data_IF_313432391610
#
_entry.id   IF_313432391610
#
_cell.length_a   1.000
_cell.length_b   1.000
_cell.length_c   1.000
_cell.angle_alpha   90.00
_cell.angle_beta   90.00
_cell.angle_gamma   90.00
#
_symmetry.space_group_name_H-M   'P 1'
#
loop_
_entity.id
_entity.type
_entity.pdbx_description
1 polymer ?
#
# COMPACT_ATOMS: atom_id res chain seq x y z
N UNK A 1 7.33 -23.87 11.51
CA UNK A 1 7.95 -22.60 12.23
C UNK A 1 7.01 -22.14 12.58
N UNK A 2 7.06 -21.91 14.08
CA UNK A 2 5.92 -21.13 14.43
C UNK A 2 6.24 -19.54 14.21
N UNK A 3 6.25 -18.75 13.39
CA UNK A 3 6.45 -17.50 13.54
C UNK A 3 5.98 -16.29 14.90
N UNK A 4 6.54 -16.47 15.73
CA UNK A 4 6.03 -15.81 17.33
C UNK A 4 5.65 -14.33 16.58
N UNK A 5 4.82 -13.42 16.09
CA UNK A 5 4.28 -12.42 16.12
C UNK A 5 4.20 -11.39 17.43
N UNK A 6 5.98 -10.62 17.73
CA UNK A 6 6.05 -9.44 18.69
C UNK A 6 5.39 -8.57 18.07
N UNK A 7 3.95 -7.99 19.17
CA UNK A 7 3.79 -6.85 19.05
C UNK A 7 3.94 -5.80 19.95
N UNK A 8 4.11 -5.00 20.01
CA UNK A 8 4.33 -3.83 21.10
C UNK A 8 3.09 -2.12 20.68
N UNK A 9 2.41 -2.58 22.57
CA UNK A 9 1.04 -1.93 22.52
C UNK A 9 2.27 -0.92 22.86
N UNK A 10 1.78 0.52 22.83
CA UNK A 10 1.92 1.63 22.87
C UNK A 10 1.20 3.01 23.32
N UNK A 11 0.54 4.01 24.69
CA UNK A 11 -0.04 4.74 24.47
C UNK A 11 -0.02 5.51 23.36
N UNK A 12 -1.21 6.25 23.46
CA UNK A 12 -1.46 7.40 22.99
C UNK A 12 -1.18 8.69 23.66
N UNK A 13 -0.30 9.43 23.18
CA UNK A 13 -0.25 10.61 24.26
C UNK A 13 -0.99 11.88 24.92
N UNK A 14 -2.35 11.47 23.98
CA UNK A 14 -3.67 12.10 24.55
C UNK A 14 -4.69 11.18 25.00
N UNK A 15 -4.72 10.44 25.78
CA UNK A 15 -5.52 9.89 26.83
C UNK A 15 -6.34 8.97 25.87
N UNK A 16 -6.08 8.84 24.00
CA UNK A 16 -6.81 8.15 23.39
C UNK A 16 -6.42 6.31 23.29
N UNK A 17 -6.80 5.43 22.32
CA UNK A 17 -7.01 4.67 22.46
C UNK A 17 -5.26 4.03 22.25
N UNK A 18 -4.80 2.19 22.47
CA UNK A 18 -3.90 2.29 21.97
C UNK A 18 -3.31 1.69 20.94
N UNK A 19 -2.10 1.97 20.20
CA UNK A 19 -1.57 1.92 19.22
C UNK A 19 -1.08 0.75 19.57
N UNK A 20 -1.14 -0.38 18.32
CA UNK A 20 -0.19 -1.38 18.23
C UNK A 20 0.55 -1.71 17.19
N UNK A 21 1.78 -1.73 17.42
CA UNK A 21 3.42 -1.87 16.73
C UNK A 21 3.38 -3.46 16.01
N UNK A 22 3.25 -3.62 14.84
CA UNK A 22 3.82 -5.19 14.72
C UNK A 22 5.12 -5.31 13.92
N UNK A 23 5.83 -6.60 14.62
CA UNK A 23 7.04 -6.46 13.62
C UNK A 23 6.69 -7.27 12.51
N UNK A 24 7.77 -6.70 11.42
CA UNK A 24 7.85 -6.71 10.29
C UNK A 24 9.36 -7.02 9.71
N UNK A 25 9.72 -7.71 8.69
CA UNK A 25 11.13 -7.81 8.27
C UNK A 25 11.34 -6.88 7.13
N UNK A 26 11.85 -6.01 6.86
CA UNK A 26 12.58 -5.46 5.89
C UNK A 26 14.11 -5.62 5.56
N UNK A 27 14.16 -5.65 4.03
CA UNK A 27 15.26 -5.46 3.42
C UNK A 27 16.22 -4.40 3.79
N UNK A 28 17.39 -4.15 4.53
CA UNK A 28 17.95 -2.99 4.32
C UNK A 28 18.02 -2.16 3.30
N UNK A 29 18.24 -2.26 2.01
CA UNK A 29 18.67 -1.69 0.94
C UNK A 29 17.44 -0.62 0.92
N UNK A 30 15.92 -1.04 1.26
CA UNK A 30 14.88 -0.08 1.56
C UNK A 30 15.38 0.94 1.75
N UNK A 31 15.75 1.14 3.18
CA UNK A 31 16.03 2.01 4.18
C UNK A 31 17.28 3.34 3.95
N UNK A 32 18.20 2.69 3.09
CA UNK A 32 19.30 3.34 2.50
C UNK A 32 18.63 5.12 2.14
N UNK A 33 17.20 4.38 1.41
CA UNK A 33 16.60 6.16 0.66
C UNK A 33 15.55 6.19 1.73
N UNK A 34 15.23 5.77 1.98
CA UNK A 34 13.53 6.06 2.91
C UNK A 34 14.23 6.71 4.18
N UNK A 35 15.33 6.70 5.09
CA UNK A 35 15.47 6.71 6.01
C UNK A 35 15.38 8.54 6.79
N UNK A 36 14.41 9.18 7.33
CA UNK A 36 14.18 10.05 7.42
C UNK A 36 15.16 10.61 8.42
N UNK A 37 15.46 10.05 9.89
CA UNK A 37 15.44 10.09 10.97
C UNK A 37 16.69 9.48 11.47
N UNK A 38 17.78 9.41 12.36
CA UNK A 38 18.67 8.26 12.67
C UNK A 38 18.54 8.97 14.25
N UNK A 39 18.09 7.85 15.55
CA UNK A 39 17.92 8.59 16.61
C UNK A 39 19.15 7.12 17.43
N UNK A 40 20.23 7.32 18.04
CA UNK A 40 20.96 6.54 19.04
C UNK A 40 20.42 6.71 20.35
N UNK A 41 20.92 5.35 21.09
CA UNK A 41 20.92 5.09 22.44
C UNK A 41 19.50 4.75 22.95
N UNK A 42 18.32 4.91 21.64
CA UNK A 42 17.06 5.03 22.49
C UNK A 42 16.81 3.39 22.65
N UNK A 43 15.39 3.16 24.19
CA UNK A 43 15.14 1.92 24.08
C UNK A 43 14.07 1.30 22.94
N UNK A 44 13.72 0.32 22.32
CA UNK A 44 12.94 -0.54 21.62
C UNK A 44 11.27 0.53 22.06
N UNK A 45 11.19 0.81 23.18
CA UNK A 45 9.73 1.35 23.39
C UNK A 45 10.20 2.56 22.61
N UNK A 46 10.87 3.77 22.88
CA UNK A 46 11.59 4.80 23.11
C UNK A 46 11.39 5.17 21.32
N UNK A 47 11.64 4.48 20.48
CA UNK A 47 11.28 4.49 19.47
C UNK A 47 10.28 4.47 18.71
N UNK A 48 9.30 3.68 18.97
CA UNK A 48 7.86 3.66 18.77
C UNK A 48 7.64 4.85 19.58
N UNK A 49 7.86 5.55 20.42
CA UNK A 49 6.89 6.69 20.80
C UNK A 49 7.36 7.94 20.11
N UNK A 50 9.13 8.00 19.57
CA UNK A 50 9.22 8.97 18.79
C UNK A 50 9.03 8.70 17.06
N UNK A 51 8.56 7.73 16.84
CA UNK A 51 7.76 7.43 15.72
C UNK A 51 6.63 8.42 15.58
N UNK A 52 5.46 7.86 16.36
CA UNK A 52 4.42 8.02 17.00
C UNK A 52 4.30 9.99 17.15
N UNK A 53 4.94 10.71 17.97
CA UNK A 53 5.54 12.18 17.43
C UNK A 53 5.39 12.34 16.36
N UNK A 54 5.38 12.12 15.37
CA UNK A 54 5.61 12.51 14.06
C UNK A 54 4.47 12.10 13.35
N UNK A 55 3.53 12.52 12.62
CA UNK A 55 3.04 12.22 11.33
C UNK A 55 3.58 11.22 10.23
N UNK A 56 4.58 11.49 9.61
CA UNK A 56 5.37 11.33 8.22
C UNK A 56 5.78 9.83 8.78
N UNK A 57 5.79 9.17 10.04
CA UNK A 57 6.98 7.84 10.49
C UNK A 57 5.35 7.11 10.71
N UNK A 58 6.15 5.76 9.36
CA UNK A 58 5.11 5.09 9.34
C UNK A 58 5.65 3.66 9.79
N UNK A 59 6.74 3.60 9.63
CA UNK A 59 7.87 2.06 10.21
C UNK A 59 9.10 2.87 10.74
N UNK A 60 9.35 2.19 11.84
CA UNK A 60 10.85 2.26 12.34
C UNK A 60 11.08 0.90 12.72
N UNK A 61 12.61 0.98 12.60
CA UNK A 61 13.69 -0.15 12.66
C UNK A 61 14.48 -0.05 13.87
N UNK A 62 14.81 -0.93 14.80
CA UNK A 62 15.62 -1.21 15.64
C UNK A 62 16.66 -2.15 15.41
N UNK A 63 17.98 -1.43 15.37
CA UNK A 63 19.39 -1.98 14.64
C UNK A 63 20.30 -1.73 15.86
N UNK A 64 21.19 -3.09 16.19
CA UNK A 64 22.63 -2.86 16.94
C UNK A 64 23.68 -2.38 16.34
N UNK A 65 24.28 -1.44 17.40
CA UNK A 65 24.44 -1.10 18.53
C UNK A 65 22.74 -0.09 18.69
N UNK A 66 21.36 -0.46 19.08
CA UNK A 66 20.81 0.64 19.50
C UNK A 66 20.36 1.45 18.82
N UNK A 67 20.61 1.77 17.55
CA UNK A 67 20.06 2.62 16.27
C UNK A 67 18.68 2.44 15.69
N UNK A 68 17.64 3.70 15.88
CA UNK A 68 16.54 3.86 15.71
C UNK A 68 15.94 4.62 14.44
N UNK A 69 15.81 3.65 13.78
CA UNK A 69 15.91 4.26 11.99
C UNK A 69 14.48 4.95 11.47
N UNK A 70 14.15 5.99 11.90
CA UNK A 70 12.65 6.23 11.83
C UNK A 70 12.45 6.58 9.80
N UNK A 71 11.68 6.00 9.55
CA UNK A 71 11.01 6.81 8.15
C UNK A 71 9.90 6.38 7.53
N UNK A 72 9.25 6.94 6.84
CA UNK A 72 7.97 7.37 6.29
C UNK A 72 7.58 6.16 5.24
N UNK A 73 8.74 5.14 4.94
CA UNK A 73 8.29 4.25 4.19
C UNK A 73 6.43 3.15 4.84
N UNK A 74 6.12 3.19 4.09
CA UNK A 74 5.14 2.06 4.24
C UNK A 74 5.32 0.86 4.13
N UNK A 75 4.63 -0.18 4.76
CA UNK A 75 5.28 -0.85 4.96
C UNK A 75 4.18 -2.29 5.54
N UNK A 76 3.29 -3.02 4.46
CA UNK A 76 2.48 -4.02 4.79
C UNK A 76 3.02 -5.15 5.96
N UNK A 77 2.24 -5.45 7.15
CA UNK A 77 2.22 -6.72 7.76
C UNK A 77 2.67 -7.65 6.95
N UNK A 78 1.77 -7.67 5.77
CA UNK A 78 1.61 -8.79 4.84
C UNK A 78 3.16 -9.10 3.98
N UNK A 79 3.61 -8.22 4.10
CA UNK A 79 5.23 -8.09 3.21
C UNK A 79 5.79 -9.38 3.62
N UNK A 80 6.92 -10.07 2.53
CA UNK A 80 7.85 -11.01 2.67
C UNK A 80 9.16 -10.26 1.95
N UNK A 81 10.41 -10.38 2.66
CA UNK A 81 11.46 -9.72 1.89
C UNK A 81 11.99 -11.02 1.33
N UNK A 82 12.86 -10.76 -0.28
CA UNK A 82 13.35 -11.49 -0.93
C UNK A 82 14.40 -12.06 -0.15
N UNK A 83 15.11 -11.78 0.37
CA UNK A 83 16.29 -12.48 1.37
C UNK A 83 16.12 -12.14 3.11
N UNK A 84 16.26 -13.25 3.37
CA UNK A 84 15.82 -13.75 4.85
C UNK A 84 16.98 -12.79 5.60
N UNK A 85 18.61 -12.87 4.62
CA UNK A 85 19.82 -13.32 6.19
C UNK A 85 20.04 -11.58 5.87
N UNK A 86 19.40 -11.02 5.33
CA UNK A 86 19.78 -9.00 5.71
C UNK A 86 18.70 -7.98 6.07
N UNK A 87 17.53 -8.53 6.39
CA UNK A 87 16.48 -8.20 6.72
C UNK A 87 16.57 -7.23 8.00
N UNK A 88 16.51 -6.33 8.41
CA UNK A 88 16.26 -5.22 9.43
C UNK A 88 14.68 -5.81 10.28
N UNK A 89 15.16 -5.89 11.52
CA UNK A 89 13.27 -6.14 12.38
C UNK A 89 12.86 -4.68 12.73
N UNK A 90 12.00 -4.33 11.66
CA UNK A 90 11.14 -3.18 11.46
C UNK A 90 9.83 -3.17 12.49
N UNK A 91 9.13 -2.09 12.69
CA UNK A 91 7.54 -2.00 13.55
C UNK A 91 6.58 -1.37 12.63
N UNK A 92 5.92 -1.69 12.27
CA UNK A 92 4.77 -0.63 11.78
C UNK A 92 3.32 -0.80 12.39
N UNK A 93 2.61 -0.11 12.34
CA UNK A 93 1.14 0.02 12.60
C UNK A 93 0.04 -0.47 11.55
N UNK A 94 0.67 -0.57 10.59
CA UNK A 94 0.12 -0.94 9.25
C UNK A 94 -0.82 -2.31 10.08
N UNK A 95 -2.30 -2.24 9.15
CA UNK A 95 -2.71 -3.89 9.37
C UNK A 95 -2.39 -5.02 8.18
N UNK A 96 -2.34 -6.12 7.88
CA UNK A 96 -2.14 -7.24 7.17
C UNK A 96 -3.26 -6.46 6.24
N UNK A 97 -2.69 -6.91 4.76
CA UNK A 97 -3.49 -6.74 3.75
C UNK A 97 -3.88 -7.98 2.53
N UNK A 98 -4.66 -8.18 1.58
CA UNK A 98 -4.45 -9.24 0.61
C UNK A 98 -3.81 -8.86 -0.49
N UNK A 99 -3.56 -7.45 -0.89
CA UNK A 99 -2.62 -7.28 -2.32
C UNK A 99 -1.50 -8.14 -2.32
N UNK A 100 -0.63 -8.27 -1.07
CA UNK A 100 0.93 -9.14 -1.56
C UNK A 100 0.94 -10.34 -2.53
N UNK A 101 0.02 -10.86 -1.93
CA UNK A 101 -0.52 -12.65 -2.83
C UNK A 101 -1.58 -12.26 -3.85
N UNK A 102 -1.89 -10.91 -4.30
CA UNK A 102 -2.95 -11.09 -5.39
C UNK A 102 -2.30 -11.13 -6.96
N UNK A 103 -2.13 -11.68 -7.47
CA UNK A 103 -2.18 -11.85 -9.21
C UNK A 103 -2.72 -10.52 -9.45
N UNK A 104 -1.68 -9.55 -10.54
CA UNK A 104 -2.41 -8.56 -11.20
C UNK A 104 -2.78 -8.59 -12.53
N UNK A 105 -4.10 -8.44 -13.39
CA UNK A 105 -4.21 -7.68 -14.76
C UNK A 105 -4.19 -6.88 -15.03
N UNK A 106 -4.21 -6.05 -15.85
CA UNK A 106 -4.19 -4.99 -16.10
C UNK A 106 -5.24 -4.63 -17.71
N UNK A 107 -5.32 -3.69 -18.08
CA UNK A 107 -5.50 -2.99 -19.65
C UNK A 107 -3.73 -2.80 -20.12
N UNK A 108 -3.57 -2.29 -21.33
CA UNK A 108 -2.15 -2.05 -21.86
C UNK A 108 -1.26 -1.52 -20.78
N UNK A 109 -0.45 -2.71 -20.20
CA UNK A 109 0.94 -1.72 -19.76
C UNK A 109 1.48 -0.87 -20.25
N UNK A 110 2.33 0.32 -19.35
CA UNK A 110 3.44 0.95 -19.71
C UNK A 110 4.40 0.20 -19.08
N UNK A 111 5.05 -0.81 -20.28
CA UNK A 111 6.36 -1.48 -20.17
C UNK A 111 7.90 -0.47 -20.62
N UNK A 112 7.91 0.31 -19.20
CA UNK A 112 9.02 0.79 -19.15
C UNK A 112 9.81 -0.25 -18.29
N UNK A 113 11.24 -0.43 -18.36
CA UNK A 113 11.92 -0.94 -17.20
C UNK A 113 11.65 -0.57 -15.81
N UNK A 114 11.16 0.64 -15.25
CA UNK A 114 11.49 1.35 -14.58
C UNK A 114 9.79 0.83 -13.56
N UNK A 115 8.79 1.06 -14.32
CA UNK A 115 7.59 0.81 -14.03
C UNK A 115 7.09 -0.32 -14.13
N UNK A 116 6.73 -1.40 -13.21
CA UNK A 116 6.13 -2.45 -12.95
C UNK A 116 5.17 -2.68 -12.32
N UNK A 117 4.11 -3.61 -11.96
CA UNK A 117 2.83 -3.46 -12.00
C UNK A 117 3.05 -4.47 -10.84
N UNK A 118 4.19 -5.00 -10.61
CA UNK A 118 4.19 -5.57 -8.93
C UNK A 118 4.51 -4.74 -8.22
N UNK A 119 4.75 -3.35 -7.98
CA UNK A 119 4.92 -2.40 -7.11
C UNK A 119 3.72 -1.54 -6.92
N UNK A 120 2.82 -2.33 -7.70
CA UNK A 120 1.23 -1.58 -7.21
C UNK A 120 0.62 -2.64 -5.88
N UNK A 121 1.48 -3.80 -5.67
CA UNK A 121 1.21 -4.49 -5.07
C UNK A 121 2.05 -5.20 -3.17
N UNK A 122 2.84 -4.70 -4.04
CA UNK A 122 4.85 -5.56 -3.34
C UNK A 122 4.69 -5.50 -1.60
N UNK A 123 3.32 -4.30 -0.95
CA UNK A 123 3.56 -4.23 0.11
C UNK A 123 4.21 -3.08 0.77
N UNK A 124 4.81 -2.15 -0.29
CA UNK A 124 5.90 -1.35 0.00
C UNK A 124 5.16 -0.54 -0.70
N UNK A 125 5.08 1.31 0.38
CA UNK A 125 5.46 2.25 -0.82
C UNK A 125 6.27 3.37 0.03
N UNK A 126 6.98 3.72 -1.16
CA UNK A 126 8.57 4.67 -0.39
C UNK A 126 8.33 6.07 -0.82
N UNK A 127 7.37 6.45 -1.62
CA UNK A 127 7.44 7.97 -2.00
C UNK A 127 8.54 8.16 -3.16
N UNK A 128 9.21 6.94 -3.85
CA UNK A 128 9.62 6.98 -4.80
C UNK A 128 8.23 7.03 -5.90
N UNK A 129 8.86 7.84 -7.24
CA UNK A 129 8.13 8.45 -8.82
C UNK A 129 8.61 6.90 -9.12
N UNK A 130 9.19 5.98 -9.29
CA UNK A 130 9.26 5.23 -9.96
C UNK A 130 8.86 3.71 -8.94
N UNK A 131 8.35 3.50 -7.97
CA UNK A 131 7.25 2.52 -7.57
C UNK A 131 5.81 2.91 -7.93
N UNK A 132 5.57 3.57 -9.04
CA UNK A 132 4.09 3.47 -9.63
C UNK A 132 4.31 2.38 -10.88
N UNK A 133 2.82 1.85 -10.52
CA UNK A 133 2.16 1.22 -11.66
C UNK A 133 1.62 2.39 -12.72
N UNK A 134 1.72 1.88 -14.20
CA UNK A 134 1.01 3.00 -15.30
C UNK A 134 0.51 1.96 -16.03
N UNK A 135 -0.63 2.07 -16.50
CA UNK A 135 -1.79 1.62 -17.47
C UNK A 135 -2.25 2.16 -18.47
N UNK A 136 -2.61 2.19 -19.78
CA UNK A 136 -3.67 2.59 -20.68
C UNK A 136 -4.36 1.57 -20.90
N UNK A 137 -5.41 2.06 -21.55
CA UNK A 137 -6.42 1.51 -22.58
C UNK A 137 -6.22 1.79 -24.30
N UNK A 138 -6.66 0.90 -24.44
CA UNK A 138 -7.08 0.95 -26.37
C UNK A 138 -8.25 2.00 -26.40
N UNK A 139 -8.15 2.81 -27.26
CA UNK A 139 -8.53 3.87 -28.24
C UNK A 139 -10.56 3.04 -27.64
N UNK A 140 -10.84 4.14 -27.31
CA UNK A 140 -12.69 3.36 -26.37
C UNK A 140 -12.91 2.72 -25.44
N UNK A 141 -11.74 2.81 -24.82
CA UNK A 141 -11.65 1.80 -23.27
C UNK A 141 -10.97 2.14 -22.33
N UNK A 142 -11.60 2.08 -21.01
CA UNK A 142 -11.04 3.16 -19.76
C UNK A 142 -10.04 1.88 -18.97
N UNK A 143 -8.40 2.94 -18.25
CA UNK A 143 -7.78 2.18 -18.00
C UNK A 143 -8.19 1.85 -16.88
N UNK A 144 -7.52 0.20 -16.36
CA UNK A 144 -7.84 -0.61 -15.82
C UNK A 144 -6.75 -1.29 -14.65
N UNK A 145 -6.52 -1.49 -13.40
CA UNK A 145 -5.95 -2.78 -13.03
C UNK A 145 -7.66 -3.79 -12.34
N UNK A 146 -7.27 -5.34 -12.43
CA UNK A 146 -7.60 -6.14 -11.58
C UNK A 146 -6.77 -7.04 -10.75
N UNK A 147 -7.08 -7.32 -9.72
CA UNK A 147 -6.91 -7.77 -8.66
C UNK A 147 -7.15 -8.93 -8.42
N UNK A 148 -6.87 -10.50 -8.22
CA UNK A 148 -7.04 -11.72 -8.42
C UNK A 148 -6.42 -12.13 -6.63
N UNK A 149 -7.51 -12.67 -6.08
CA UNK A 149 -6.89 -13.00 -4.67
C UNK A 149 -6.80 -14.50 -4.75
N UNK A 150 -7.08 -15.42 -5.54
CA UNK A 150 -7.13 -16.49 -5.85
C UNK A 150 -8.60 -17.79 -5.04
N UNK A 151 -8.74 -16.84 -3.88
CA UNK A 151 -9.91 -17.04 -3.19
C UNK A 151 -11.09 -15.66 -3.20
N UNK A 152 -12.52 -16.02 -2.29
CA UNK A 152 -13.32 -15.11 -1.87
C UNK A 152 -12.66 -14.33 -0.76
N UNK A 153 -12.48 -13.36 -0.58
CA UNK A 153 -12.11 -12.67 0.57
C UNK A 153 -13.17 -11.33 1.25
N UNK A 154 -13.63 -11.34 2.34
CA UNK A 154 -14.41 -10.13 2.52
C UNK A 154 -13.24 -8.75 1.95
N UNK A 155 -13.86 -7.62 1.42
CA UNK A 155 -13.09 -6.51 1.30
C UNK A 155 -14.13 -5.30 1.98
N UNK A 156 -13.10 -5.15 3.12
CA UNK A 156 -14.04 -3.56 4.00
C UNK A 156 -13.10 -2.28 3.59
N UNK A 157 -12.13 -2.35 2.69
CA UNK A 157 -10.81 -1.59 2.49
C UNK A 157 -10.43 -1.46 1.15
N UNK A 158 -10.13 -0.41 0.79
CA UNK A 158 -9.41 -0.19 -0.36
C UNK A 158 -8.55 1.42 -0.33
N UNK A 159 -7.62 1.32 0.02
CA UNK A 159 -6.67 2.43 -0.06
C UNK A 159 -6.10 2.15 -1.55
N UNK A 160 -5.62 3.56 -1.83
CA UNK A 160 -5.14 4.00 -3.11
C UNK A 160 -4.17 4.77 -2.95
N UNK A 161 -3.11 5.03 -3.25
CA UNK A 161 -1.83 6.20 -3.47
C UNK A 161 -1.45 6.46 -4.21
N UNK A 162 -1.50 8.30 -4.52
CA UNK A 162 -1.23 8.45 -5.04
C UNK A 162 0.22 8.78 -5.58
N UNK A 163 0.91 9.39 -7.18
CA UNK A 163 2.18 9.76 -7.35
C UNK A 163 2.58 10.79 -6.12
N UNK A 164 3.96 10.81 -5.79
CA UNK A 164 5.07 12.09 -5.32
C UNK A 164 5.03 12.96 -6.53
N UNK A 165 4.29 13.28 -7.29
CA UNK A 165 4.35 14.37 -8.33
C UNK A 165 2.98 14.67 -9.21
N UNK A 166 2.81 15.43 -10.36
CA UNK A 166 2.25 16.55 -10.83
C UNK A 166 1.38 15.46 -11.46
N UNK A 167 1.52 14.63 -11.95
CA UNK A 167 1.10 13.41 -12.62
C UNK A 167 0.08 12.97 -12.28
N UNK A 168 -0.34 13.06 -10.91
CA UNK A 168 -1.30 12.59 -9.90
C UNK A 168 -2.82 13.55 -10.56
N UNK A 169 -2.33 14.76 -10.78
CA UNK A 169 -3.85 15.52 -10.96
C UNK A 169 -4.20 14.86 -12.34
N UNK A 170 -3.59 13.99 -13.37
CA UNK A 170 -3.88 13.94 -15.10
C UNK A 170 -4.36 12.53 -14.73
N UNK A 171 -3.37 11.30 -13.53
CA UNK A 171 -3.55 9.88 -14.17
C UNK A 171 -3.81 9.13 -12.95
N UNK A 172 -3.85 9.90 -11.90
CA UNK A 172 -4.85 9.53 -11.14
C UNK A 172 -6.68 10.29 -10.24
N UNK A 173 -7.10 9.96 -10.84
CA UNK A 173 -8.55 10.90 -11.09
C UNK A 173 -9.82 9.78 -11.72
N UNK A 174 -11.00 10.40 -11.32
CA UNK A 174 -12.21 9.48 -11.44
C UNK A 174 -12.03 8.16 -11.55
N UNK A 175 -11.80 7.65 -10.49
CA UNK A 175 -11.48 6.20 -10.02
C UNK A 175 -12.79 5.97 -9.56
N UNK A 176 -13.47 4.36 -9.96
CA UNK A 176 -14.01 3.38 -9.44
C UNK A 176 -13.14 2.47 -8.89
N UNK A 177 -13.76 1.75 -7.83
CA UNK A 177 -13.67 0.59 -7.30
C UNK A 177 -14.35 -0.65 -7.23
N UNK A 178 -14.77 -1.58 -8.16
CA UNK A 178 -15.60 -2.31 -7.53
C UNK A 178 -14.91 -4.30 -7.26
N UNK A 179 -15.84 -4.45 -6.56
CA UNK A 179 -15.36 -6.04 -5.98
C UNK A 179 -16.38 -7.18 -6.78
N UNK A 180 -15.73 -8.19 -7.32
CA UNK A 180 -16.98 -9.12 -8.34
C UNK A 180 -16.50 -10.89 -7.84
N UNK A 181 -17.09 -11.72 -8.41
CA UNK A 181 -16.59 -13.35 -8.35
C UNK A 181 -16.16 -13.23 -9.48
N UNK A 182 -16.46 -12.92 -10.83
CA UNK A 182 -16.16 -13.97 -11.81
C UNK A 182 -15.17 -12.79 -12.93
N UNK A 183 -14.14 -13.81 -13.25
CA UNK A 183 -12.97 -12.47 -14.06
C UNK A 183 -13.40 -11.57 -14.92
N UNK A 184 -13.35 -10.63 -15.31
CA UNK A 184 -13.91 -9.53 -16.16
C UNK A 184 -12.54 -9.14 -16.46
N UNK A 185 -12.83 -7.94 -17.65
CA UNK A 185 -11.71 -7.63 -18.93
C UNK A 185 -12.18 -6.52 -18.89
N UNK A 186 -11.93 -5.00 -18.59
CA UNK A 186 -12.27 -3.88 -18.87
C UNK A 186 -13.82 -3.68 -18.85
N UNK A 187 -15.11 -4.30 -18.84
CA UNK A 187 -16.18 -4.09 -18.25
C UNK A 187 -16.07 -4.62 -16.84
N UNK A 188 -16.43 -3.95 -15.73
CA UNK A 188 -16.99 -5.06 -14.23
C UNK A 188 -18.12 -4.10 -14.01
N UNK A 189 -19.24 -3.90 -14.82
CA UNK A 189 -20.73 -3.25 -14.23
C UNK A 189 -21.47 -4.32 -13.74
N UNK A 190 -20.84 -5.48 -13.64
CA UNK A 190 -21.56 -6.60 -13.04
C UNK A 190 -20.99 -6.82 -11.66
N UNK A 191 -19.88 -6.25 -11.33
CA UNK A 191 -19.17 -6.38 -10.03
C UNK A 191 -20.04 -5.00 -8.99
N UNK A 192 -20.00 -5.21 -7.67
CA UNK A 192 -20.62 -4.77 -6.90
C UNK A 192 -19.74 -3.17 -6.48
N UNK A 193 -20.41 -2.27 -6.61
CA UNK A 193 -19.31 -1.10 -6.07
C UNK A 193 -19.09 -0.67 -4.75
N UNK A 194 -17.97 -0.69 -4.81
CA UNK A 194 -17.44 -0.82 -3.37
C UNK A 194 -17.35 0.90 -3.25
N UNK A 195 -16.32 1.95 -4.22
CA UNK A 195 -16.70 3.53 -3.72
C UNK A 195 -16.23 3.88 -5.17
N UNK A 196 -15.92 5.17 -5.13
CA UNK A 196 -15.37 5.86 -6.33
C UNK A 196 -14.78 7.27 -5.79
N UNK A 197 -13.81 7.30 -6.28
CA UNK A 197 -13.06 8.99 -6.13
C UNK A 197 -13.35 9.98 -7.15
N UNK A 198 -13.57 10.76 -6.72
CA UNK A 198 -14.13 11.67 -7.80
C UNK A 198 -13.22 13.04 -8.04
N UNK A 199 -13.05 13.57 -9.41
CA UNK A 199 -11.68 14.80 -9.37
C UNK A 199 -10.32 13.66 -9.13
N UNK A 200 -9.52 14.58 -9.43
CA UNK A 200 -8.12 14.58 -9.18
C UNK A 200 -7.50 14.02 -7.86
N UNK A 201 -6.85 13.49 -7.65
CA UNK A 201 -5.84 13.73 -6.08
C UNK A 201 -4.30 14.43 -6.25
N UNK A 202 -4.21 14.90 -5.34
CA UNK A 202 -2.71 15.56 -4.72
C UNK A 202 -1.38 14.73 -4.94
N UNK A 203 -0.69 15.25 -4.95
CA UNK A 203 0.80 13.96 -4.85
C UNK A 203 0.83 13.57 -3.67
N UNK A 204 1.02 12.48 -3.49
CA UNK A 204 1.16 11.04 -2.47
C UNK A 204 -0.33 11.34 -1.37
N UNK A 205 -1.24 11.78 -2.04
CA UNK A 205 -2.64 11.80 -1.62
C UNK A 205 -2.94 10.02 -1.25
N UNK A 206 -4.03 9.90 -0.29
CA UNK A 206 -4.43 8.88 -0.10
C UNK A 206 -5.91 8.74 0.36
N UNK A 207 -6.11 7.54 -0.87
CA UNK A 207 -7.55 7.85 -0.68
C UNK A 207 -8.10 6.51 -0.37
N UNK A 208 -9.18 6.59 0.69
CA UNK A 208 -9.75 5.34 1.45
C UNK A 208 -10.83 5.66 0.88
N UNK A 209 -11.60 4.19 0.18
CA UNK A 209 -12.55 3.92 -0.06
C UNK A 209 -13.14 2.46 0.66
N UNK A 210 -14.46 2.94 1.25
CA UNK A 210 -14.98 2.26 2.37
C UNK A 210 -16.66 2.01 1.96
N UNK A 211 -17.05 0.62 1.69
CA UNK A 211 -17.94 0.16 1.78
C UNK A 211 -19.31 0.69 3.17
N UNK A 212 -20.14 0.58 2.66
CA UNK A 212 -21.46 0.41 4.37
C UNK A 212 -21.33 -0.68 4.93
N UNK A 213 -21.03 -2.14 4.26
CA UNK A 213 -20.50 -3.25 4.78
C UNK A 213 -20.02 -3.68 3.82
N UNK A 214 -19.05 -4.77 4.61
CA UNK A 214 -17.57 -5.88 4.05
C UNK A 214 -18.32 -6.30 2.69
N UNK A 215 -17.92 -5.97 1.16
CA UNK A 215 -18.46 -6.87 -0.21
C UNK A 215 -17.23 -8.04 -0.10
N UNK A 216 -18.04 -8.97 -0.05
CA UNK A 216 -17.11 -10.91 -0.82
C UNK A 216 -17.40 -11.02 -1.80
N UNK A 217 -16.05 -11.11 -1.90
CA UNK A 217 -15.34 -10.83 -4.25
C UNK A 217 -13.92 -11.68 -3.69
N UNK A 218 -13.78 -12.60 -5.27
CA UNK A 218 -12.42 -12.95 -5.80
C UNK A 218 -11.64 -11.49 -6.22
N UNK A 219 -12.42 -11.20 -6.54
CA UNK A 219 -11.77 -9.85 -7.96
C UNK A 219 -12.41 -8.39 -7.40
N UNK A 220 -11.19 -7.53 -7.42
CA UNK A 220 -11.57 -6.12 -7.05
C UNK A 220 -10.29 -5.56 -8.44
N UNK A 221 -11.74 -4.61 -8.99
CA UNK A 221 -11.05 -4.09 -10.29
C UNK A 221 -10.97 -2.72 -9.64
N UNK A 222 -10.09 -1.55 -10.70
CA UNK A 222 -9.88 -0.31 -10.34
C UNK A 222 -10.18 0.34 -11.42
N UNK A 223 -10.81 0.82 -11.49
CA UNK A 223 -10.34 1.60 -13.21
C UNK A 223 -11.24 2.97 -13.06
N UNK A 224 -10.67 3.86 -14.14
CA UNK A 224 -10.78 5.37 -14.88
C UNK A 224 -12.51 4.83 -15.06
N UNK A 225 -13.49 6.37 -14.66
CA UNK A 225 -14.49 6.27 -15.51
C UNK A 225 -13.85 7.67 -16.73
N UNK A 226 -13.00 7.63 -16.52
CA UNK A 226 -12.94 8.79 -18.20
C UNK A 226 -11.36 7.68 -19.18
N UNK A 227 -11.52 8.41 -20.37
CA UNK A 227 -10.20 8.17 -21.26
C UNK A 227 -9.09 8.39 -20.31
N UNK A 228 -7.85 7.64 -20.78
CA UNK A 228 -6.62 8.22 -20.35
C UNK A 228 -6.01 7.22 -19.25
N UNK A 229 -4.15 7.53 -19.05
CA UNK A 229 -3.99 6.62 -18.03
C UNK A 229 -4.27 6.32 -16.69
N UNK A 230 -4.24 5.58 -16.58
CA UNK A 230 -4.52 5.33 -14.78
C UNK A 230 -3.06 5.29 -14.46
N UNK A 231 -2.67 5.46 -13.65
CA UNK A 231 -1.41 5.91 -12.55
C UNK A 231 -1.90 5.51 -10.96
N UNK A 232 -1.22 4.80 -10.51
CA UNK A 232 -1.36 4.20 -8.62
C UNK A 232 0.13 4.41 -8.06
N UNK A 233 0.59 4.38 -7.30
CA UNK A 233 1.67 4.30 -6.79
C UNK A 233 1.74 3.47 -6.06
N UNK A 234 0.75 3.11 -5.39
CA UNK A 234 0.58 1.56 -4.18
C UNK A 234 -0.76 1.43 -4.27
N UNK A 235 -1.28 0.47 -3.82
CA UNK A 235 -2.66 -0.25 -3.43
C UNK A 235 -2.65 -1.18 -2.48
N UNK A 236 -3.43 -0.87 -1.28
CA UNK A 236 -3.87 -2.07 -0.35
C UNK A 236 -5.43 -2.72 -0.38
N UNK A 237 -5.76 -3.63 -0.30
CA UNK A 237 -7.09 -4.37 0.31
C UNK A 237 -6.82 -4.94 1.49
N UNK A 238 -7.54 -4.63 2.28
CA UNK A 238 -8.28 -5.02 3.53
C UNK A 238 -9.37 -5.48 3.64
#
# INVERSE_FOLDING_TARGET
MALCTCNIMLPLVEGGDLMVWRRVMVESSWLKESVTQISKNLSLISCGVACMKNDWCHLWCYDVPRECLLTSLFVSTSYQPSQPDGGLDCFTDRKPEYTTQAAITSSVHYHTSIKQRSNLVDGIYSSDIYDASVVNSESGAFAWFLLDFGNVIPVSEVILIAQPNTNSYTYFRDIEVRVGNTQASGNFASYSMLGSFTGHAEPEQIVILRPATPLFGRYVSIQRTTDDLLQIAHLEVR
#
